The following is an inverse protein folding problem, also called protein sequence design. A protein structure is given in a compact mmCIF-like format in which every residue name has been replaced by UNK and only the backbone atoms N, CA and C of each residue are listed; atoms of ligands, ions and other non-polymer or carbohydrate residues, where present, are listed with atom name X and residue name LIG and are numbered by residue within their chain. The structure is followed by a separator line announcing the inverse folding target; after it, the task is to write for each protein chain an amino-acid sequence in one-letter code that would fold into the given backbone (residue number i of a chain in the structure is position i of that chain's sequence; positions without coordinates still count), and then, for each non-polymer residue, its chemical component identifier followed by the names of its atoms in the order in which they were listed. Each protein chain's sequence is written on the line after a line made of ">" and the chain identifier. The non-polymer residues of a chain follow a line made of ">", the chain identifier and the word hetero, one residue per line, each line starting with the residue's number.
data_IF_308704576753
#
_entry.id   IF_308704576753
#
_cell.length_a   1.000
_cell.length_b   1.000
_cell.length_c   1.000
_cell.angle_alpha   90.00
_cell.angle_beta   90.00
_cell.angle_gamma   90.00
#
_symmetry.space_group_name_H-M   'P 1'
#
loop_
_entity.id
_entity.type
_entity.pdbx_description
1 polymer ?
#
# COMPACT_ATOMS: atom_id res chain seq x y z
N UNK A 1 14.53 22.83 3.78
CA UNK A 1 15.08 21.97 2.22
C UNK A 1 16.21 21.43 3.52
N UNK A 2 16.35 20.02 3.26
CA UNK A 2 17.79 19.34 3.70
C UNK A 2 18.21 18.83 2.68
N UNK A 3 19.40 18.23 2.08
CA UNK A 3 19.97 17.52 1.44
C UNK A 3 20.65 16.64 2.02
N UNK A 4 20.45 15.57 1.71
CA UNK A 4 21.42 14.15 2.00
C UNK A 4 21.83 14.01 0.82
N UNK A 5 22.76 12.71 1.09
CA UNK A 5 23.92 12.39 0.29
C UNK A 5 23.60 11.80 -0.84
N UNK A 6 21.62 11.22 -1.09
CA UNK A 6 21.38 10.67 -1.59
C UNK A 6 20.14 11.26 -2.45
N UNK A 7 19.61 12.15 -1.40
CA UNK A 7 18.19 12.79 -1.89
C UNK A 7 18.52 14.45 -1.56
N UNK A 8 17.34 14.79 -1.68
CA UNK A 8 16.53 15.92 -1.50
C UNK A 8 15.40 15.88 -1.09
N UNK A 9 15.55 16.80 -0.18
CA UNK A 9 14.26 16.73 1.25
C UNK A 9 13.31 17.66 1.17
N UNK A 10 12.15 18.11 1.19
CA UNK A 10 11.74 19.47 1.32
C UNK A 10 10.53 19.06 2.32
N UNK A 11 10.10 20.08 3.21
CA UNK A 11 8.90 20.02 3.63
C UNK A 11 7.63 20.53 2.58
N UNK A 12 6.90 19.26 2.01
CA UNK A 12 5.92 19.68 1.50
C UNK A 12 4.26 19.90 2.37
N UNK A 13 3.89 21.05 2.24
CA UNK A 13 2.57 21.39 2.70
C UNK A 13 0.88 20.30 2.16
N UNK A 14 0.95 19.71 3.11
CA UNK A 14 0.04 18.54 2.44
C UNK A 14 -1.59 19.23 2.93
N UNK A 15 -2.59 19.70 1.55
CA UNK A 15 -3.34 20.77 1.38
C UNK A 15 -3.98 20.10 2.92
N UNK A 16 -4.76 21.17 3.82
CA UNK A 16 -5.48 20.86 5.24
C UNK A 16 -7.23 20.21 4.88
N UNK A 17 -7.31 20.43 3.70
CA UNK A 17 -8.61 19.50 3.12
C UNK A 17 -8.35 18.27 3.33
N UNK A 18 -8.07 17.73 4.19
CA UNK A 18 -7.99 16.16 4.38
C UNK A 18 -9.08 15.47 3.30
N UNK A 19 -8.83 15.23 1.97
CA UNK A 19 -9.78 14.42 1.31
C UNK A 19 -9.93 13.11 2.10
N UNK A 20 -10.93 12.46 2.64
CA UNK A 20 -10.88 11.42 3.30
C UNK A 20 -10.48 10.63 2.03
N UNK A 21 -9.36 9.89 1.61
CA UNK A 21 -8.98 9.10 0.84
C UNK A 21 -9.47 7.55 1.13
N UNK A 22 -10.52 7.45 1.37
CA UNK A 22 -10.96 5.80 1.36
C UNK A 22 -11.22 5.48 0.00
N UNK A 23 -10.66 3.95 0.23
CA UNK A 23 -10.88 3.38 -1.30
C UNK A 23 -10.56 1.99 -0.75
N UNK A 24 -11.79 1.43 -1.33
CA UNK A 24 -11.38 -0.32 -1.24
C UNK A 24 -11.86 -0.89 -2.30
N UNK A 25 -11.19 -2.19 -2.05
CA UNK A 25 -11.76 -3.05 -3.71
C UNK A 25 -10.82 -4.28 -3.15
N UNK A 26 -10.82 -5.73 -3.98
CA UNK A 26 -10.44 -7.03 -4.02
C UNK A 26 -8.54 -5.90 -4.86
N UNK A 27 -7.57 -7.29 -4.08
CA UNK A 27 -6.34 -7.02 -4.91
C UNK A 27 -5.76 -8.66 -5.06
N UNK A 28 -5.01 -8.61 -5.86
CA UNK A 28 -3.78 -9.51 -5.45
C UNK A 28 -2.61 -9.52 -4.98
N UNK A 29 -2.34 -10.36 -3.22
CA UNK A 29 -1.50 -10.16 -2.90
C UNK A 29 -0.15 -11.14 -2.86
N UNK A 30 1.47 -10.83 -3.35
CA UNK A 30 1.88 -11.88 -3.59
C UNK A 30 2.87 -12.00 -2.15
N UNK A 31 2.50 -13.49 -1.82
CA UNK A 31 2.70 -14.39 -0.84
C UNK A 31 3.87 -15.16 -1.50
N UNK A 32 4.98 -14.76 -0.46
CA UNK A 32 6.52 -15.53 -0.52
C UNK A 32 6.59 -16.77 -0.54
N UNK A 33 6.12 -17.58 -1.09
CA UNK A 33 6.49 -19.30 -0.17
C UNK A 33 8.08 -20.01 -1.01
N UNK A 34 8.56 -20.87 0.08
CA UNK A 34 9.82 -21.29 0.01
C UNK A 34 10.51 -22.03 -1.57
N UNK A 35 9.35 -22.70 -2.60
CA UNK A 35 9.28 -22.77 -3.57
C UNK A 35 9.31 -21.86 -5.15
N UNK A 36 7.46 -20.97 -4.83
CA UNK A 36 7.08 -20.65 -5.82
C UNK A 36 6.10 -19.51 -4.74
N UNK A 37 6.28 -18.02 -5.71
CA UNK A 37 5.44 -16.91 -4.98
C UNK A 37 4.30 -17.23 -5.83
N UNK A 38 3.20 -17.55 -4.46
CA UNK A 38 1.38 -17.53 -4.99
C UNK A 38 1.26 -16.06 -5.17
N UNK A 39 -0.14 -16.01 -5.56
CA UNK A 39 -1.11 -14.75 -5.49
C UNK A 39 -2.18 -15.13 -4.91
N UNK A 40 -2.95 -14.74 -3.90
CA UNK A 40 -4.39 -14.46 -3.23
C UNK A 40 -5.05 -13.48 -3.02
N UNK A 41 -6.46 -13.83 -3.73
CA UNK A 41 -7.14 -12.43 -3.61
C UNK A 41 -7.84 -12.17 -1.81
N UNK A 42 -7.38 -10.64 -1.89
CA UNK A 42 -7.79 -10.22 -0.55
C UNK A 42 -8.76 -9.03 -0.87
N UNK A 43 -9.42 -8.38 0.20
CA UNK A 43 -10.45 -7.72 0.45
C UNK A 43 -8.89 -6.39 1.13
N UNK A 44 -8.77 -5.44 0.49
CA UNK A 44 -7.75 -4.35 0.65
C UNK A 44 -9.07 -2.79 0.97
N UNK A 45 -8.64 -2.47 2.00
CA UNK A 45 -8.62 -1.11 2.35
C UNK A 45 -7.93 -0.14 2.53
N UNK A 46 -7.69 1.09 2.24
CA UNK A 46 -7.03 1.90 2.05
C UNK A 46 -7.78 2.99 2.95
N UNK A 47 -7.68 3.40 4.62
CA UNK A 47 -7.88 4.31 5.09
C UNK A 47 -6.86 5.82 5.33
N UNK A 48 -7.18 6.63 5.12
CA UNK A 48 -6.11 7.76 5.43
C UNK A 48 -4.82 7.11 4.74
N UNK A 49 -3.51 6.75 5.70
CA UNK A 49 -2.15 6.13 5.09
C UNK A 49 -2.33 5.07 5.70
N UNK A 50 -2.97 4.35 5.65
CA UNK A 50 -3.22 2.36 5.87
C UNK A 50 -3.36 2.57 4.77
N UNK A 51 -2.83 1.13 4.76
CA UNK A 51 -3.59 -0.02 3.62
C UNK A 51 -3.39 -1.61 4.23
N UNK A 52 -4.66 -1.77 4.47
CA UNK A 52 -5.08 -2.85 5.08
C UNK A 52 -5.76 -4.14 4.64
N UNK A 53 -5.47 -5.20 4.94
CA UNK A 53 -6.08 -6.16 3.94
C UNK A 53 -6.90 -7.61 4.70
N UNK A 54 -7.64 -8.04 4.30
CA UNK A 54 -8.79 -9.23 4.99
C UNK A 54 -9.37 -9.80 4.30
N UNK A 55 -9.70 -11.28 4.83
CA UNK A 55 -9.99 -12.19 4.27
C UNK A 55 -11.44 -11.78 3.08
N UNK A 56 -12.21 -11.24 3.80
CA UNK A 56 -13.47 -10.82 2.79
C UNK A 56 -14.03 -9.45 3.13
N UNK A 57 -14.71 -9.11 2.19
CA UNK A 57 -15.61 -7.11 2.30
C UNK A 57 -16.02 -7.17 4.12
N UNK A 58 -16.54 -8.49 4.42
CA UNK A 58 -16.99 -8.74 5.61
C UNK A 58 -16.71 -8.44 7.23
N UNK A 59 -15.24 -8.78 6.81
CA UNK A 59 -14.63 -9.07 7.90
C UNK A 59 -13.48 -7.58 8.09
N UNK A 60 -14.08 -6.81 8.54
CA UNK A 60 -13.39 -5.29 8.61
C UNK A 60 -12.76 -4.85 9.96
N UNK A 61 -13.02 -6.26 11.03
CA UNK A 61 -12.60 -6.29 11.85
C UNK A 61 -11.20 -7.19 12.41
N UNK A 62 -11.34 -8.53 11.52
CA UNK A 62 -10.00 -9.12 11.76
C UNK A 62 -8.74 -8.76 10.72
N UNK A 63 -7.75 -8.20 10.70
CA UNK A 63 -7.15 -7.68 9.52
C UNK A 63 -5.99 -8.65 9.65
N UNK A 64 -5.69 -9.02 8.09
CA UNK A 64 -4.54 -10.21 8.09
C UNK A 64 -3.34 -9.58 7.81
N UNK A 65 -3.17 -8.38 7.37
CA UNK A 65 -2.24 -7.87 7.77
C UNK A 65 -2.33 -5.94 7.50
N UNK A 66 -1.26 -4.70 7.61
CA UNK A 66 -1.24 -3.54 6.95
C UNK A 66 -0.25 -2.83 6.70
N UNK A 67 -0.32 -2.06 6.12
CA UNK A 67 1.24 -1.34 5.41
C UNK A 67 0.41 0.65 6.14
N UNK A 68 1.43 0.55 7.13
CA UNK A 68 1.72 2.40 7.21
C UNK A 68 2.35 2.94 5.79
N UNK A 69 1.33 3.67 5.11
CA UNK A 69 2.20 4.18 3.88
C UNK A 69 2.97 5.52 4.44
N UNK A 70 2.92 6.19 5.52
CA UNK A 70 3.99 7.02 5.67
C UNK A 70 5.03 7.03 5.75
N UNK A 71 5.63 5.25 5.97
CA UNK A 71 6.74 5.32 5.70
C UNK A 71 7.12 4.63 4.54
N UNK A 72 6.34 4.14 3.65
CA UNK A 72 6.63 3.55 2.02
C UNK A 72 7.54 5.01 1.56
N UNK A 73 8.71 4.31 0.56
CA UNK A 73 9.84 5.51 0.10
C UNK A 73 9.26 5.25 -1.84
N UNK A 74 8.06 3.84 -1.72
CA UNK A 74 7.96 4.36 -3.21
C UNK A 74 6.92 3.39 -3.41
N UNK A 75 5.90 3.93 -4.62
CA UNK A 75 4.77 3.01 -5.25
C UNK A 75 5.36 2.78 -6.98
N UNK A 76 5.84 1.73 -6.96
CA UNK A 76 6.33 1.31 -8.32
C UNK A 76 5.46 0.28 -9.51
N UNK A 77 5.12 0.31 -10.62
CA UNK A 77 4.49 -0.19 -11.13
C UNK A 77 5.32 -1.51 -11.51
N UNK A 78 4.76 -2.43 -11.53
CA UNK A 78 4.66 -3.86 -11.91
C UNK A 78 4.97 -3.73 -13.22
N UNK A 79 6.65 -4.44 -13.97
CA UNK A 79 7.16 -4.69 -15.11
C UNK A 79 6.48 -5.71 -15.63
N UNK A 80 5.60 -7.03 -15.16
CA UNK A 80 5.26 -8.16 -15.03
C UNK A 80 3.82 -8.16 -15.22
N UNK A 81 2.66 -7.53 -14.83
CA UNK A 81 1.44 -7.18 -14.42
C UNK A 81 1.24 -6.15 -14.82
N UNK A 82 0.30 -6.20 -15.96
CA UNK A 82 -0.33 -4.58 -16.36
C UNK A 82 -0.88 -3.54 -15.33
N UNK A 83 -1.90 -4.08 -14.50
CA UNK A 83 -2.50 -3.69 -12.85
C UNK A 83 -1.86 -3.95 -11.84
N UNK A 84 -0.27 -4.11 -11.61
CA UNK A 84 0.48 -4.21 -10.93
C UNK A 84 1.16 -3.79 -9.99
N UNK A 85 1.30 -3.29 -8.78
CA UNK A 85 2.14 -2.57 -8.26
C UNK A 85 3.29 -3.19 -6.85
N UNK A 86 4.40 -2.41 -6.53
CA UNK A 86 4.81 -2.71 -5.34
C UNK A 86 5.00 -1.16 -4.31
N UNK A 87 4.83 -1.48 -3.59
CA UNK A 87 5.10 -0.78 -2.33
C UNK A 87 6.37 -1.05 -1.67
N UNK A 88 7.57 0.03 -1.68
CA UNK A 88 9.17 -0.08 -1.02
C UNK A 88 9.04 0.78 0.18
#
# INVERSE_FOLDING_TARGET
>A
MYLTDNHICFYASLPKSQLVFHKSGYLQLKKAGKMKSTFERYFFDVNDDVLTWFESSTDSYSPLGKIDLKYAIAVRQSTKRKYGFRVV
#
